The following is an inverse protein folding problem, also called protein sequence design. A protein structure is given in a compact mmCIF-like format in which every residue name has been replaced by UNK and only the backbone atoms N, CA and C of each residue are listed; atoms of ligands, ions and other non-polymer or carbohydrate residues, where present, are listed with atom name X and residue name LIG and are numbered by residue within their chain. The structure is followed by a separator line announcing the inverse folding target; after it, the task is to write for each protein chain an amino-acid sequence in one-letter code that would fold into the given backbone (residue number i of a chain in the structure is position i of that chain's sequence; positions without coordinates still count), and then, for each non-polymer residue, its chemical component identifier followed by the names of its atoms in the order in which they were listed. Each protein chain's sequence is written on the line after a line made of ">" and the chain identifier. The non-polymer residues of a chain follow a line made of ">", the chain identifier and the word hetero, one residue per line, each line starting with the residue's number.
data_IF_536120725018
#
_entry.id   IF_536120725018
#
_cell.length_a   1.000
_cell.length_b   1.000
_cell.length_c   1.000
_cell.angle_alpha   90.00
_cell.angle_beta   90.00
_cell.angle_gamma   90.00
#
_symmetry.space_group_name_H-M   'P 1'
#
loop_
_entity.id
_entity.type
_entity.pdbx_description
1 polymer ?
#
# COMPACT_ATOMS: atom_id res chain seq x y z
N UNK A 1 -14.76 -12.55 -3.15
CA UNK A 1 -14.35 -12.45 -2.13
C UNK A 1 -14.29 -11.21 -1.01
N UNK A 2 -14.58 -11.34 0.37
CA UNK A 2 -14.35 -10.41 1.27
C UNK A 2 -14.37 -11.20 2.73
N UNK A 3 -13.10 -10.38 3.32
CA UNK A 3 -12.94 -10.71 4.25
C UNK A 3 -12.21 -9.73 5.48
N UNK A 4 -12.23 -9.51 6.64
CA UNK A 4 -11.90 -8.58 7.58
C UNK A 4 -10.66 -9.10 8.16
N UNK A 5 -9.95 -8.63 8.88
CA UNK A 5 -8.89 -8.56 10.13
C UNK A 5 -9.13 -7.51 11.00
N UNK A 6 -9.30 -7.91 12.31
CA UNK A 6 -9.66 -6.97 13.32
C UNK A 6 -8.44 -6.92 14.25
N UNK A 7 -7.93 -5.93 14.74
CA UNK A 7 -6.67 -5.64 15.83
C UNK A 7 -7.98 -5.08 17.38
N UNK A 8 -8.27 -5.50 17.67
CA UNK A 8 -9.21 -5.40 19.11
C UNK A 8 -8.36 -5.10 20.11
N UNK A 9 -8.46 -3.85 20.79
CA UNK A 9 -8.73 -3.28 22.24
C UNK A 9 -9.38 -2.88 22.65
N UNK A 10 -8.91 -3.69 24.20
CA UNK A 10 -10.58 -3.68 25.32
C UNK A 10 -11.92 -3.75 24.92
N UNK A 11 -11.47 -4.75 23.49
CA UNK A 11 -13.34 -4.72 23.69
C UNK A 11 -13.86 -4.32 22.30
N UNK A 12 -13.23 -3.39 21.71
CA UNK A 12 -13.12 -2.19 20.52
C UNK A 12 -12.48 -2.55 19.37
N UNK A 13 -12.56 -3.01 18.30
CA UNK A 13 -12.15 -2.52 17.21
C UNK A 13 -11.02 -1.34 16.99
N UNK A 14 -9.81 -1.25 17.01
CA UNK A 14 -9.09 -0.22 16.97
C UNK A 14 -8.07 0.12 15.73
N UNK A 15 -7.86 -0.97 14.98
CA UNK A 15 -7.99 -0.99 13.51
C UNK A 15 -8.07 -2.71 12.86
N UNK A 16 -8.71 -2.21 11.57
CA UNK A 16 -9.58 -2.70 10.94
C UNK A 16 -8.85 -2.96 9.26
N UNK A 17 -8.60 -4.02 8.67
CA UNK A 17 -8.07 -4.35 7.18
C UNK A 17 -9.42 -4.97 6.94
N UNK A 18 -9.97 -4.81 5.86
CA UNK A 18 -10.65 -5.47 4.49
C UNK A 18 -10.53 -5.82 3.36
N UNK A 19 -10.39 -6.74 3.25
CA UNK A 19 -9.69 -7.03 1.79
C UNK A 19 -11.12 -7.33 1.07
N UNK A 20 -11.28 -6.94 -0.18
CA UNK A 20 -12.73 -6.93 -1.32
C UNK A 20 -12.24 -7.50 -2.59
N UNK A 21 -12.45 -8.80 -2.97
CA UNK A 21 -11.58 -9.11 -4.42
C UNK A 21 -13.37 -9.64 -5.30
N UNK A 22 -13.60 -8.98 -6.41
CA UNK A 22 -14.57 -8.93 -7.26
C UNK A 22 -13.99 -9.52 -8.68
N UNK A 23 -14.84 -10.45 -9.05
CA UNK A 23 -14.63 -11.48 -10.53
C UNK A 23 -15.15 -10.20 -11.47
N UNK A 24 -15.95 -9.73 -11.09
CA UNK A 24 -16.91 -8.19 -11.77
C UNK A 24 -17.68 -7.29 -11.00
N UNK A 25 -17.53 -6.14 -11.64
CA UNK A 25 -17.95 -4.77 -10.80
C UNK A 25 -19.34 -4.82 -10.78
N UNK A 26 -20.00 -5.43 -11.69
CA UNK A 26 -21.33 -5.49 -10.99
C UNK A 26 -22.01 -6.56 -9.58
N UNK A 27 -21.02 -7.24 -9.64
CA UNK A 27 -21.16 -8.20 -8.36
C UNK A 27 -20.82 -7.24 -7.23
N UNK A 28 -22.18 -7.49 -5.97
CA UNK A 28 -22.17 -7.48 -4.60
C UNK A 28 -22.10 -5.53 -4.87
N UNK A 29 -22.84 -4.73 -5.58
CA UNK A 29 -22.76 -3.57 -5.52
C UNK A 29 -22.76 -2.61 -3.88
N UNK A 30 -23.30 -3.50 -3.08
CA UNK A 30 -24.03 -3.14 -1.52
C UNK A 30 -22.46 -3.40 -0.64
N UNK A 31 -21.05 -3.98 -1.11
CA UNK A 31 -20.05 -3.63 -0.18
C UNK A 31 -19.01 -2.38 -1.55
N UNK A 32 -18.07 -2.00 -0.47
CA UNK A 32 -17.07 -1.17 -0.75
C UNK A 32 -16.81 -1.47 -2.26
N UNK A 33 -16.90 0.27 -2.71
CA UNK A 33 -16.43 0.10 -4.07
C UNK A 33 -15.03 1.40 -3.78
N UNK A 34 -14.27 0.47 -5.07
CA UNK A 34 -13.24 1.09 -5.00
C UNK A 34 -13.32 2.89 -5.87
N UNK A 35 -12.55 3.25 -5.68
CA UNK A 35 -12.13 4.93 -5.98
C UNK A 35 -11.81 4.80 -7.19
N UNK A 36 -11.29 3.67 -8.07
CA UNK A 36 -11.01 3.44 -9.45
C UNK A 36 -11.46 2.61 -10.06
N UNK A 37 -11.47 2.48 -11.24
CA UNK A 37 -12.29 1.31 -12.41
C UNK A 37 -11.00 0.21 -12.08
N UNK A 38 -11.23 -1.05 -11.91
CA UNK A 38 -10.06 -2.57 -11.44
C UNK A 38 -10.07 -2.54 -10.10
N UNK A 39 -9.76 -0.91 -9.17
CA UNK A 39 -9.51 -1.50 -7.82
C UNK A 39 -8.70 -0.30 -7.25
N UNK A 40 -8.92 0.40 -6.13
CA UNK A 40 -8.40 1.04 -5.23
C UNK A 40 -7.50 0.85 -3.73
N UNK A 41 -6.96 0.98 -2.90
CA UNK A 41 -6.59 1.13 -1.81
C UNK A 41 -7.21 2.47 -0.86
N UNK A 42 -8.08 1.71 0.39
CA UNK A 42 -8.09 3.07 0.90
C UNK A 42 -7.74 3.16 2.38
N UNK A 43 -7.94 4.14 2.90
CA UNK A 43 -7.03 4.23 4.55
C UNK A 43 -7.89 5.41 5.00
N UNK A 44 -8.88 4.84 5.78
CA UNK A 44 -9.88 5.28 7.04
C UNK A 44 -9.57 5.90 8.28
N UNK A 45 -8.99 7.06 8.80
CA UNK A 45 -8.71 7.11 9.82
C UNK A 45 -9.72 8.08 11.01
N UNK A 46 -10.40 7.38 11.69
CA UNK A 46 -12.27 8.06 12.49
C UNK A 46 -11.36 8.74 13.48
N UNK A 47 -11.80 9.84 14.03
CA UNK A 47 -11.27 10.71 15.27
C UNK A 47 -11.16 12.43 14.64
N UNK A 48 -10.84 12.70 15.47
CA UNK A 48 -10.15 14.25 15.67
C UNK A 48 -8.63 15.03 15.43
N UNK A 49 -8.20 15.34 14.66
CA UNK A 49 -9.02 15.03 13.10
C UNK A 49 -9.20 13.65 12.35
N UNK A 50 -10.37 13.74 11.34
CA UNK A 50 -10.91 12.30 10.46
C UNK A 50 -10.20 12.54 9.11
N UNK A 51 -9.48 11.04 8.43
CA UNK A 51 -8.62 11.70 7.01
C UNK A 51 -9.70 10.34 6.40
N UNK A 52 -9.53 10.62 5.27
CA UNK A 52 -9.73 9.40 4.32
C UNK A 52 -8.73 9.54 2.91
N UNK A 53 -8.07 8.81 2.67
CA UNK A 53 -7.13 8.71 1.75
C UNK A 53 -7.33 7.41 0.51
N UNK A 54 -7.54 7.85 -0.93
CA UNK A 54 -7.90 6.58 -1.74
C UNK A 54 -6.30 6.51 -2.64
N UNK A 55 -5.71 5.23 -2.65
CA UNK A 55 -4.31 5.46 -3.43
C UNK A 55 -5.08 4.67 -4.39
N UNK A 56 -4.69 4.86 -6.11
CA UNK A 56 -5.09 4.55 -7.58
C UNK A 56 -4.04 4.63 -7.99
N UNK A 57 -3.26 3.35 -8.41
CA UNK A 57 -2.28 3.50 -8.63
C UNK A 57 -2.31 3.14 -10.25
N UNK A 58 -1.81 4.23 -11.40
CA UNK A 58 -1.47 3.93 -12.24
C UNK A 58 -0.41 3.70 -13.28
N UNK A 59 -0.76 3.10 -14.39
CA UNK A 59 0.76 2.76 -15.47
C UNK A 59 0.08 2.67 -16.29
N UNK A 60 1.47 3.75 -17.33
CA UNK A 60 1.27 3.57 -19.13
C UNK A 60 1.61 2.34 -19.33
N UNK A 61 2.50 1.19 -18.49
CA UNK A 61 3.29 0.01 -18.92
C UNK A 61 1.52 -1.24 -18.58
N UNK A 62 0.30 -0.83 -18.22
CA UNK A 62 -0.72 -2.07 -17.69
C UNK A 62 -1.88 -1.13 -16.85
N UNK A 63 -2.36 -1.97 -16.26
CA UNK A 63 -3.84 -1.44 -15.46
C UNK A 63 -3.24 -1.23 -13.92
N UNK A 64 -4.03 -0.99 -13.27
CA UNK A 64 -3.31 -0.72 -11.88
C UNK A 64 -3.57 -1.74 -11.28
N UNK A 65 -3.43 -2.87 -11.25
CA UNK A 65 -2.72 -4.63 -10.35
C UNK A 65 -0.99 -4.61 -11.43
N UNK A 66 -1.17 -4.16 -12.28
CA UNK A 66 0.66 -3.45 -12.56
C UNK A 66 1.06 -2.79 -12.40
N UNK A 67 0.14 -1.59 -11.84
CA UNK A 67 1.16 -0.28 -10.78
C UNK A 67 1.12 -0.42 -9.86
N UNK A 68 0.18 -1.73 -9.33
CA UNK A 68 0.50 -1.64 -7.62
C UNK A 68 1.75 -3.02 -7.39
N UNK A 69 1.33 -3.78 -8.06
CA UNK A 69 2.50 -4.96 -8.26
C UNK A 69 4.29 -4.02 -8.61
N UNK A 70 4.04 -3.11 -9.04
CA UNK A 70 5.54 -2.69 -9.01
C UNK A 70 5.75 -1.87 -8.23
N UNK A 71 4.86 -0.66 -7.85
CA UNK A 71 4.64 0.12 -6.15
C UNK A 71 5.39 -1.28 -5.44
N UNK A 72 5.14 -2.60 -5.15
CA UNK A 72 5.33 -2.93 -4.04
C UNK A 72 6.75 -3.75 -4.13
N UNK A 73 7.25 -4.31 -5.60
CA UNK A 73 8.57 -4.85 -6.23
C UNK A 73 9.38 -3.11 -5.46
N UNK A 74 9.00 -2.19 -6.23
CA UNK A 74 9.73 -0.84 -6.00
C UNK A 74 10.34 -0.78 -4.04
N UNK A 75 9.37 -0.79 -3.43
CA UNK A 75 9.38 -0.83 -2.02
C UNK A 75 10.33 -2.16 -1.71
N UNK A 76 10.16 -3.08 -2.02
CA UNK A 76 11.07 -4.64 -1.66
C UNK A 76 12.53 -4.00 -2.22
N UNK A 77 12.61 -3.65 -3.34
CA UNK A 77 14.20 -3.20 -3.91
C UNK A 77 14.62 -1.69 -3.08
N UNK A 78 13.98 -1.03 -2.98
CA UNK A 78 14.29 0.36 -2.36
C UNK A 78 15.05 -0.29 -0.88
N UNK A 79 13.91 -1.28 -0.17
CA UNK A 79 14.44 -1.78 1.51
C UNK A 79 15.81 -2.44 1.11
N UNK A 80 16.28 -2.72 0.29
CA UNK A 80 17.66 -3.81 0.63
C UNK A 80 18.95 -2.80 1.47
N UNK A 81 19.32 -1.80 0.57
CA UNK A 81 20.20 -1.28 1.17
C UNK A 81 20.18 -0.88 2.96
N UNK A 82 18.96 -0.74 3.65
CA UNK A 82 18.34 0.01 4.66
C UNK A 82 18.71 -1.54 5.65
N UNK A 83 18.14 -2.92 4.80
CA UNK A 83 18.23 -4.04 5.49
C UNK A 83 19.34 -5.10 5.44
N UNK A 84 21.00 -4.58 4.37
CA UNK A 84 21.73 -4.63 4.44
C UNK A 84 22.29 -4.08 5.81
N UNK A 85 22.19 -3.13 5.94
CA UNK A 85 22.94 -2.27 6.81
C UNK A 85 22.30 -2.28 8.76
N UNK A 86 21.21 -2.96 8.50
CA UNK A 86 20.61 -3.21 10.01
C UNK A 86 21.77 -4.60 10.34
N UNK A 87 21.19 -4.88 11.90
CA UNK A 87 21.87 -5.95 12.53
C UNK A 87 20.96 -6.91 12.22
N UNK A 88 21.75 -8.35 12.80
CA UNK A 88 21.39 -9.23 11.82
C UNK A 88 20.02 -9.74 12.83
N UNK A 89 19.48 -10.45 12.41
CA UNK A 89 17.75 -11.02 13.29
C UNK A 89 16.34 -10.38 12.28
N UNK A 90 15.41 -11.08 12.43
CA UNK A 90 14.02 -10.69 11.72
C UNK A 90 14.07 -9.19 12.11
N UNK A 91 14.12 -8.49 11.29
CA UNK A 91 12.80 -6.97 11.32
C UNK A 91 12.16 -7.08 10.41
N UNK A 92 11.53 -5.65 10.83
CA UNK A 92 10.34 -5.39 10.46
C UNK A 92 10.03 -3.96 9.88
N UNK A 93 8.69 -3.13 8.97
CA UNK A 93 8.90 -1.83 8.39
C UNK A 93 9.01 -1.05 9.44
N UNK A 94 8.90 -1.24 10.87
CA UNK A 94 8.86 -0.32 12.11
C UNK A 94 10.36 0.16 12.41
N UNK A 95 11.41 -1.19 12.25
CA UNK A 95 12.76 -1.28 12.79
C UNK A 95 13.67 -0.41 11.74
N UNK A 96 12.80 -0.79 10.21
CA UNK A 96 13.79 0.45 9.33
C UNK A 96 13.28 1.58 8.62
N UNK A 97 14.31 2.59 8.77
CA UNK A 97 14.02 4.10 8.23
C UNK A 97 12.68 3.89 6.84
N UNK A 98 12.22 4.77 7.09
CA UNK A 98 10.56 5.11 5.90
C UNK A 98 11.54 4.78 4.26
N UNK A 99 11.14 3.58 3.68
CA UNK A 99 11.60 3.34 2.56
C UNK A 99 10.98 4.51 1.20
N UNK A 100 11.66 5.42 0.51
CA UNK A 100 11.81 6.00 -0.28
C UNK A 100 12.38 5.76 -1.45
N UNK A 101 11.79 6.17 -2.84
CA UNK A 101 12.52 5.46 -4.13
C UNK A 101 13.54 6.55 -4.22
N UNK A 102 14.72 6.01 -4.50
CA UNK A 102 16.25 6.72 -5.03
C UNK A 102 16.11 7.25 -6.01
N UNK A 103 15.96 8.67 -6.03
CA UNK A 103 16.17 9.86 -7.25
C UNK A 103 17.15 9.67 -7.57
N UNK A 104 18.08 8.51 -8.50
CA UNK A 104 19.44 8.73 -8.91
C UNK A 104 19.90 10.28 -9.07
N UNK A 105 20.79 10.92 -8.59
CA UNK A 105 21.27 12.32 -9.17
C UNK A 105 22.17 11.83 -10.34
N UNK A 106 21.45 11.78 -11.06
CA UNK A 106 22.58 11.80 -12.52
C UNK A 106 23.25 13.11 -12.17
N UNK A 107 24.45 12.66 -12.08
CA UNK A 107 25.04 14.32 -12.48
C UNK A 107 25.17 13.58 -14.15
N UNK A 108 24.43 14.69 -14.86
CA UNK A 108 24.63 14.58 -16.12
C UNK A 108 25.59 15.54 -16.52
N UNK A 109 27.03 14.80 -16.30
CA UNK A 109 28.19 15.36 -17.46
C UNK A 109 27.91 15.33 -18.37
N UNK A 110 27.15 16.42 -19.13
CA UNK A 110 27.45 16.83 -20.50
C UNK A 110 28.61 17.34 -21.08
N UNK A 111 29.83 16.94 -20.87
CA UNK A 111 30.65 17.41 -22.25
C UNK A 111 30.73 16.88 -23.20
#
# INVERSE_FOLDING_TARGET
>A
MRFQICGVVNGHPAIVIEHVTRLREDLRPDWPQPAQPGGSYRVEITGEPSYTVDICPTSRKGDHNHAAIVAAAGRIVNAIPAVVAAPPGIRTTLDLPLITGQVGTGSSGLR
#
